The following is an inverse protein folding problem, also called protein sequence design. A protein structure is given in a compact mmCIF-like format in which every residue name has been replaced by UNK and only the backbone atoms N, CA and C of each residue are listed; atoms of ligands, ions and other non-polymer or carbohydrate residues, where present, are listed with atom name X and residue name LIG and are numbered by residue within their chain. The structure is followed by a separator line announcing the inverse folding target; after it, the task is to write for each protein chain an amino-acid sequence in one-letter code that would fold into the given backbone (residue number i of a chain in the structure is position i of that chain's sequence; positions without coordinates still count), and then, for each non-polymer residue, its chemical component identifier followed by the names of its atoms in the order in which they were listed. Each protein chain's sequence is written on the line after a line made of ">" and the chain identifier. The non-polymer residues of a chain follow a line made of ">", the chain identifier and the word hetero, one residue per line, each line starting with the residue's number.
data_IF_039380900835
#
_entry.id   IF_039380900835
#
_cell.length_a   1.000
_cell.length_b   1.000
_cell.length_c   1.000
_cell.angle_alpha   90.00
_cell.angle_beta   90.00
_cell.angle_gamma   90.00
#
_symmetry.space_group_name_H-M   'P 1'
#
loop_
_entity.id
_entity.type
_entity.pdbx_description
1 polymer ?
#
# COMPACT_ATOMS: atom_id res chain seq x y z
N UNK A 1 19.69 -5.59 11.30
CA UNK A 1 19.33 -5.97 12.45
C UNK A 1 18.83 -4.98 13.11
N UNK A 2 19.23 -3.77 13.47
CA UNK A 2 19.15 -2.20 13.97
C UNK A 2 17.96 -1.60 13.35
N UNK A 3 17.36 -1.79 12.51
CA UNK A 3 16.29 -1.33 11.61
C UNK A 3 14.93 -2.04 11.67
N UNK A 4 15.70 -3.50 12.13
CA UNK A 4 14.49 -4.44 12.00
C UNK A 4 13.52 -4.33 13.72
N UNK A 5 14.97 -3.56 14.58
CA UNK A 5 14.49 -3.31 16.24
C UNK A 5 13.87 -2.03 16.56
N UNK A 6 14.07 -1.33 15.64
CA UNK A 6 13.58 0.42 15.26
C UNK A 6 11.74 -0.10 14.59
N UNK A 7 11.89 -0.88 13.40
CA UNK A 7 10.82 -1.06 13.09
C UNK A 7 9.38 -1.67 14.05
N UNK A 8 10.03 -2.47 15.13
CA UNK A 8 8.79 -3.07 16.24
C UNK A 8 8.49 -2.25 16.77
N UNK A 9 9.39 -0.86 17.53
CA UNK A 9 8.69 -0.12 18.04
C UNK A 9 8.22 1.99 17.33
N UNK A 10 7.83 0.79 16.49
CA UNK A 10 7.25 2.36 15.55
C UNK A 10 5.93 1.90 15.98
N UNK A 11 4.81 3.00 16.75
CA UNK A 11 3.69 2.84 16.63
C UNK A 11 2.28 2.73 15.33
N UNK A 12 1.47 1.88 15.99
CA UNK A 12 0.78 1.37 14.37
C UNK A 12 -0.05 2.24 13.98
N UNK A 13 0.27 3.68 14.45
CA UNK A 13 -0.43 4.58 13.56
C UNK A 13 0.55 5.23 12.76
N UNK A 14 1.76 5.07 13.12
CA UNK A 14 2.64 5.11 11.76
C UNK A 14 3.19 4.59 10.59
N UNK A 15 2.96 3.15 11.08
CA UNK A 15 3.08 1.71 10.33
C UNK A 15 1.43 2.21 9.13
N UNK A 16 0.64 2.84 9.64
CA UNK A 16 -0.86 3.00 8.54
C UNK A 16 -0.25 3.99 7.65
N UNK A 17 0.45 5.01 8.40
CA UNK A 17 0.49 6.22 7.44
C UNK A 17 1.35 5.77 6.27
N UNK A 18 2.66 5.12 7.02
CA UNK A 18 3.79 4.37 5.85
C UNK A 18 3.20 3.84 4.65
N UNK A 19 2.35 2.81 5.38
CA UNK A 19 1.35 2.04 4.36
C UNK A 19 0.59 3.02 3.21
N UNK A 20 -0.05 3.62 3.94
CA UNK A 20 -0.94 4.66 2.99
C UNK A 20 -0.46 5.03 1.84
N UNK A 21 0.98 5.94 2.32
CA UNK A 21 1.85 6.56 1.38
C UNK A 21 2.43 5.61 0.35
N UNK A 22 2.39 4.25 0.66
CA UNK A 22 3.23 3.55 -0.12
C UNK A 22 2.34 2.91 -1.21
N UNK A 23 0.76 2.30 -1.06
CA UNK A 23 -0.28 2.71 -1.57
C UNK A 23 -0.56 3.65 -2.87
N UNK A 24 -0.31 4.84 -2.50
CA UNK A 24 -0.81 6.47 -3.21
C UNK A 24 0.78 6.17 -4.34
N UNK A 25 1.98 5.57 -4.24
CA UNK A 25 3.27 5.66 -4.91
C UNK A 25 2.72 4.48 -6.17
N UNK A 26 2.05 3.49 -5.56
CA UNK A 26 1.68 2.57 -6.51
C UNK A 26 0.67 2.69 -7.20
N UNK A 27 -0.41 3.38 -6.83
CA UNK A 27 -1.14 3.99 -7.70
C UNK A 27 -0.66 5.10 -8.86
N UNK A 28 0.13 6.10 -8.24
CA UNK A 28 1.06 6.85 -9.09
C UNK A 28 1.80 6.37 -10.11
N UNK A 29 2.40 4.76 -9.93
CA UNK A 29 3.18 3.60 -10.50
C UNK A 29 2.02 3.22 -11.89
N UNK A 30 1.01 2.92 -11.49
CA UNK A 30 0.04 2.09 -12.66
C UNK A 30 -0.42 3.51 -13.25
N UNK A 31 -0.19 4.68 -13.16
CA UNK A 31 -0.64 5.76 -14.32
C UNK A 31 0.47 6.06 -14.54
N UNK A 32 1.48 6.03 -14.51
CA UNK A 32 2.46 5.89 -15.40
C UNK A 32 2.74 4.71 -16.13
N UNK A 33 2.50 3.55 -15.77
CA UNK A 33 2.64 2.51 -16.26
C UNK A 33 1.64 2.37 -17.51
N UNK A 34 0.43 2.89 -17.31
CA UNK A 34 -0.75 3.24 -18.56
C UNK A 34 -0.69 4.17 -19.44
N UNK A 35 0.25 5.54 -19.20
CA UNK A 35 0.78 6.60 -20.01
C UNK A 35 1.95 5.70 -20.94
N UNK A 36 2.67 5.11 -20.56
CA UNK A 36 3.56 4.28 -21.24
C UNK A 36 2.93 3.62 -22.24
N UNK A 37 2.04 2.47 -21.79
CA UNK A 37 1.37 1.86 -22.49
C UNK A 37 0.54 3.04 -23.83
N UNK A 38 -0.38 3.67 -23.43
CA UNK A 38 -0.84 4.58 -24.25
C UNK A 38 -0.04 5.00 -25.94
N UNK A 39 0.76 5.87 -25.12
CA UNK A 39 2.13 6.60 -25.66
C UNK A 39 2.86 4.74 -26.70
N UNK A 40 2.40 4.01 -26.47
CA UNK A 40 2.45 3.04 -27.24
C UNK A 40 4.64 2.38 -26.75
N UNK A 41 4.64 3.02 -25.91
CA UNK A 41 6.28 2.76 -25.05
C UNK A 41 6.54 1.22 -24.94
N UNK A 42 5.20 0.62 -24.38
CA UNK A 42 5.44 -0.70 -23.95
C UNK A 42 4.59 -1.71 -24.63
N UNK A 43 4.86 -2.86 -25.31
CA UNK A 43 4.15 -3.60 -25.89
C UNK A 43 2.91 -4.38 -24.52
N UNK A 44 1.71 -4.30 -25.70
CA UNK A 44 0.77 -4.87 -24.51
C UNK A 44 0.62 -6.31 -23.98
N UNK A 45 1.40 -7.08 -24.16
CA UNK A 45 2.05 -8.32 -23.54
C UNK A 45 2.48 -7.91 -21.99
N UNK A 46 3.77 -6.91 -21.92
CA UNK A 46 4.29 -6.36 -20.89
C UNK A 46 3.68 -5.55 -20.41
N UNK A 47 2.72 -4.86 -20.93
CA UNK A 47 1.45 -3.63 -20.05
C UNK A 47 0.56 -4.95 -19.13
N UNK A 48 0.37 -6.15 -19.80
CA UNK A 48 -0.71 -7.10 -18.70
C UNK A 48 0.65 -7.73 -17.87
N UNK A 49 1.33 -8.30 -17.93
CA UNK A 49 2.16 -8.85 -17.15
C UNK A 49 2.57 -7.90 -16.25
N UNK A 50 3.62 -6.61 -16.33
CA UNK A 50 3.29 -5.26 -15.43
C UNK A 50 2.42 -5.14 -14.60
N UNK A 51 1.09 -4.96 -15.10
CA UNK A 51 -0.26 -4.59 -14.10
C UNK A 51 -0.80 -5.52 -13.62
N UNK A 52 -0.79 -7.22 -13.68
CA UNK A 52 -0.93 -7.74 -13.28
C UNK A 52 -0.44 -8.02 -11.67
N UNK A 53 1.10 -7.65 -11.67
CA UNK A 53 1.88 -7.81 -10.86
C UNK A 53 1.57 -6.52 -9.78
N UNK A 54 1.35 -5.14 -10.52
CA UNK A 54 1.15 -3.92 -9.70
C UNK A 54 -0.47 -4.11 -8.92
N UNK A 55 -1.37 -4.94 -9.80
CA UNK A 55 -2.71 -5.40 -8.81
C UNK A 55 -2.37 -6.34 -7.40
N UNK A 56 -1.90 -7.47 -7.71
CA UNK A 56 -1.53 -8.14 -6.48
C UNK A 56 -0.90 -7.46 -6.01
N UNK A 57 0.38 -6.47 -5.60
CA UNK A 57 1.16 -5.70 -4.98
C UNK A 57 -0.12 -4.82 -4.28
N UNK A 58 -1.31 -4.14 -4.81
CA UNK A 58 -1.85 -3.60 -4.37
C UNK A 58 -3.15 -4.26 -3.27
N UNK A 59 -3.59 -5.35 -3.79
CA UNK A 59 -4.44 -6.07 -2.77
C UNK A 59 -3.37 -6.82 -1.73
N UNK A 60 -2.22 -7.05 -1.75
CA UNK A 60 -1.19 -7.69 -0.52
C UNK A 60 -1.75 -6.19 0.29
N UNK A 61 -0.93 -4.74 -0.25
CA UNK A 61 -0.94 -3.69 0.47
C UNK A 61 -2.33 -3.31 1.49
N UNK A 62 -3.47 -3.28 0.68
CA UNK A 62 -4.85 -3.13 1.43
C UNK A 62 -5.24 -3.80 2.06
N UNK A 63 -4.86 -5.71 2.12
CA UNK A 63 -5.19 -6.23 3.20
C UNK A 63 -4.43 -6.31 4.72
N UNK A 64 -3.07 -5.75 4.19
CA UNK A 64 -2.59 -5.60 5.40
C UNK A 64 -2.62 -4.05 5.87
N UNK A 65 -3.37 -2.83 5.10
CA UNK A 65 -3.81 -1.68 5.77
C UNK A 65 -5.27 -2.54 6.46
N UNK A 66 -6.05 -3.07 6.05
CA UNK A 66 -7.05 -3.28 6.55
C UNK A 66 -6.93 -4.24 7.98
N UNK A 67 -5.86 -5.24 7.99
CA UNK A 67 -5.30 -6.04 8.97
C UNK A 67 -4.11 -5.08 10.12
N UNK A 68 -3.88 -4.33 9.82
CA UNK A 68 -3.71 -3.07 10.67
C UNK A 68 -4.39 -2.39 11.10
N UNK A 69 -5.63 -2.20 10.63
CA UNK A 69 -6.90 -1.51 10.90
C UNK A 69 -7.64 -1.96 12.28
N UNK A 70 -7.87 -3.18 11.53
CA UNK A 70 -8.57 -4.44 12.31
C UNK A 70 -8.08 -4.52 14.01
N UNK A 71 -6.53 -4.76 13.56
CA UNK A 71 -5.57 -4.82 14.81
C UNK A 71 -5.61 -4.12 16.16
N UNK A 72 -6.31 -2.62 16.07
CA UNK A 72 -6.04 -1.28 16.62
C UNK A 72 -7.33 -1.99 17.37
N UNK A 73 -7.33 -2.58 18.50
CA UNK A 73 -8.56 -1.99 19.53
C UNK A 73 -8.66 -0.61 19.44
N UNK A 74 -10.12 -0.63 18.78
CA UNK A 74 -11.36 0.55 18.86
C UNK A 74 -10.41 1.30 19.94
N UNK A 75 -9.74 2.58 19.95
CA UNK A 75 -9.84 3.81 20.32
C UNK A 75 -10.76 4.36 21.28
N UNK A 76 -10.96 4.02 22.42
CA UNK A 76 -12.09 4.52 23.46
C UNK A 76 -13.28 5.18 22.57
N UNK A 77 -14.32 4.67 22.06
CA UNK A 77 -15.17 5.91 21.46
C UNK A 77 -15.83 5.24 22.47
N UNK A 78 -16.26 5.82 23.68
CA UNK A 78 -17.40 5.56 24.53
C UNK A 78 -17.32 6.26 26.02
N UNK A 79 -16.31 7.01 26.21
CA UNK A 79 -16.50 8.08 27.68
C UNK A 79 -16.78 9.52 26.92
N UNK A 80 -18.01 9.34 27.49
CA UNK A 80 -18.79 10.89 27.38
C UNK A 80 -20.52 10.63 27.96
N UNK A 81 -20.97 11.00 29.09
CA UNK A 81 -21.74 10.81 29.61
C UNK A 81 -22.81 9.99 30.10
#
# INVERSE_FOLDING_TARGET
>A
IELSFIASYQPLDAKIITLSKTISRLDILKLFLQIAWENKLIPTEKYIEMSSKLQEIGRMLGGWKKGLLSKTPAKSAGEKQ
#
